data_IF_795005603850
#
_entry.id   IF_795005603850
#
_cell.length_a   1.000
_cell.length_b   1.000
_cell.length_c   1.000
_cell.angle_alpha   90.00
_cell.angle_beta   90.00
_cell.angle_gamma   90.00
#
_symmetry.space_group_name_H-M   'P 1'
#
loop_
_entity.id
_entity.type
_entity.pdbx_description
1 polymer ?
#
# COMPACT_ATOMS: atom_id res chain seq x y z
N UNK A 1 -15.82 4.77 -4.69
CA UNK A 1 -16.50 4.41 -3.66
C UNK A 1 -15.53 4.92 -2.38
N UNK A 2 -15.96 5.53 -1.56
CA UNK A 2 -15.19 5.51 -0.23
C UNK A 2 -15.73 4.86 0.82
N UNK A 3 -14.91 4.23 1.65
CA UNK A 3 -15.09 3.70 2.29
C UNK A 3 -14.18 3.77 3.87
N UNK A 4 -15.53 4.59 5.29
CA UNK A 4 -14.70 4.68 6.19
C UNK A 4 -14.34 3.71 7.33
N UNK A 5 -13.27 4.05 8.13
CA UNK A 5 -13.29 3.08 8.96
C UNK A 5 -13.03 1.74 8.69
N UNK A 6 -12.72 1.18 8.29
CA UNK A 6 -12.72 -0.57 8.13
C UNK A 6 -11.79 -1.41 9.35
N UNK A 7 -12.22 -2.17 9.61
CA UNK A 7 -11.06 -3.57 10.63
C UNK A 7 -11.75 -4.75 10.33
N UNK A 8 -10.26 -5.13 9.91
CA UNK A 8 -10.30 -7.06 9.80
C UNK A 8 -10.87 -7.35 8.35
N UNK A 9 -10.75 -6.62 7.53
CA UNK A 9 -11.54 -6.96 6.50
C UNK A 9 -10.50 -7.66 5.55
N UNK A 10 -10.61 -8.24 4.35
CA UNK A 10 -10.20 -9.53 3.34
C UNK A 10 -11.20 -9.00 1.91
N UNK A 11 -10.26 -8.57 1.01
CA UNK A 11 -10.87 -8.35 -0.10
C UNK A 11 -10.06 -8.63 -1.10
N UNK A 12 -10.77 -9.58 -1.80
CA UNK A 12 -10.52 -10.13 -3.04
C UNK A 12 -10.19 -9.75 -4.48
N UNK A 13 -10.94 -8.91 -4.78
CA UNK A 13 -10.98 -8.42 -6.59
C UNK A 13 -11.89 -7.14 -5.93
N UNK A 14 -10.84 -5.82 -6.23
CA UNK A 14 -11.52 -4.49 -6.31
C UNK A 14 -10.56 -3.95 -7.09
N UNK A 15 -11.74 -3.19 -7.66
CA UNK A 15 -11.76 -2.29 -9.17
C UNK A 15 -10.81 -1.02 -8.68
N UNK A 16 -11.73 -0.35 -7.65
CA UNK A 16 -11.64 1.35 -7.12
C UNK A 16 -11.96 1.80 -5.87
N UNK A 17 -11.17 1.81 -4.50
CA UNK A 17 -11.92 2.45 -4.10
C UNK A 17 -10.61 3.71 -3.24
N UNK A 18 -11.54 4.70 -2.44
CA UNK A 18 -11.03 5.46 -1.31
C UNK A 18 -11.24 5.18 -0.41
N UNK A 19 -10.25 5.01 0.65
CA UNK A 19 -10.28 4.21 1.78
C UNK A 19 -9.48 5.09 3.10
N UNK A 20 -10.51 5.39 4.60
CA UNK A 20 -9.44 6.21 4.96
C UNK A 20 -10.21 5.65 6.31
N UNK A 21 -8.82 5.35 7.59
CA UNK A 21 -8.43 4.53 8.50
C UNK A 21 -8.86 3.45 8.61
N UNK A 22 -8.19 2.44 8.09
CA UNK A 22 -7.86 1.07 7.88
C UNK A 22 -7.00 0.57 8.77
N UNK A 23 -7.58 -0.79 9.62
CA UNK A 23 -7.00 -1.55 10.76
C UNK A 23 -7.11 -2.88 10.38
N UNK A 24 -6.03 -4.06 10.04
CA UNK A 24 -5.71 -4.59 9.67
C UNK A 24 -6.35 -5.49 8.12
N UNK A 25 -5.97 -4.93 7.21
CA UNK A 25 -6.67 -5.33 6.19
C UNK A 25 -5.54 -6.05 4.92
N UNK A 26 -6.45 -7.07 4.14
CA UNK A 26 -5.92 -7.65 3.17
C UNK A 26 -6.69 -7.51 1.96
N UNK A 27 -5.56 -7.16 1.18
CA UNK A 27 -5.80 -7.08 -0.24
C UNK A 27 -4.91 -7.96 -0.86
N UNK A 28 -5.93 -8.65 -1.77
CA UNK A 28 -5.51 -9.81 -2.84
C UNK A 28 -5.29 -9.34 -4.63
N UNK A 29 -6.18 -8.69 -5.39
CA UNK A 29 -6.05 -8.13 -6.38
C UNK A 29 -6.55 -6.65 -6.44
N UNK A 30 -5.79 -5.25 -6.52
CA UNK A 30 -6.42 -4.06 -6.61
C UNK A 30 -6.11 -3.43 -8.24
N UNK A 31 -6.81 -2.53 -8.68
CA UNK A 31 -6.28 -2.27 -10.00
C UNK A 31 -5.61 -0.73 -9.41
N UNK A 32 -6.73 0.27 -8.69
CA UNK A 32 -6.34 1.43 -8.26
C UNK A 32 -6.81 2.01 -6.77
N UNK A 33 -5.85 2.60 -6.25
CA UNK A 33 -6.51 2.76 -4.40
C UNK A 33 -6.03 4.31 -4.00
N UNK A 34 -6.62 4.97 -3.70
CA UNK A 34 -6.17 5.90 -2.55
C UNK A 34 -6.38 5.59 -0.85
N UNK A 35 -5.18 5.49 -0.29
CA UNK A 35 -5.45 4.81 0.87
C UNK A 35 -4.70 5.82 2.15
N UNK A 36 -5.68 6.12 2.97
CA UNK A 36 -4.77 7.41 4.15
C UNK A 36 -5.58 6.71 5.19
N UNK A 37 -4.22 7.07 6.31
CA UNK A 37 -4.22 5.98 7.97
C UNK A 37 -4.24 4.90 7.89
N UNK A 38 -3.08 3.67 7.38
CA UNK A 38 -3.45 2.32 7.18
C UNK A 38 -2.40 1.64 8.78
N UNK A 39 -3.10 0.91 9.05
CA UNK A 39 -2.15 0.01 10.47
C UNK A 39 -2.43 -1.55 9.96
N UNK A 40 -0.92 -2.26 9.74
CA UNK A 40 -1.22 -3.39 9.57
C UNK A 40 -1.84 -3.99 8.39
N UNK A 41 -1.32 -3.98 7.35
CA UNK A 41 -1.62 -4.11 6.21
C UNK A 41 -1.02 -5.00 5.02
N UNK A 42 -1.89 -5.89 4.00
CA UNK A 42 -1.05 -6.42 3.30
C UNK A 42 -1.59 -6.74 1.82
N UNK A 43 -0.87 -6.01 1.15
CA UNK A 43 -1.09 -6.17 -0.26
C UNK A 43 -0.50 -7.22 -1.31
N UNK A 44 -1.14 -7.94 -1.98
CA UNK A 44 0.18 -8.93 -3.08
C UNK A 44 -0.05 -8.42 -4.32
N UNK A 45 -1.32 -8.38 -5.30
CA UNK A 45 -0.82 -7.65 -5.97
C UNK A 45 -1.87 -6.35 -6.70
N UNK A 46 -1.00 -5.19 -7.03
CA UNK A 46 -1.54 -4.04 -6.81
C UNK A 46 -1.15 -3.12 -8.57
N UNK A 47 -2.06 -2.49 -9.36
CA UNK A 47 -1.69 -2.07 -10.47
C UNK A 47 -1.16 -0.24 -10.06
N UNK A 48 -1.88 0.49 -9.58
CA UNK A 48 -1.57 1.29 -8.83
C UNK A 48 -2.12 2.17 -7.38
N UNK A 49 -1.58 2.65 -7.06
CA UNK A 49 -2.52 3.51 -5.12
C UNK A 49 -1.39 4.45 -4.90
N UNK A 50 -2.27 5.38 -4.00
CA UNK A 50 -1.03 6.15 -3.29
C UNK A 50 -1.64 6.18 -2.29
N UNK A 51 -0.69 5.80 -1.02
CA UNK A 51 -0.99 5.94 0.19
C UNK A 51 -0.49 6.81 1.14
N UNK A 52 -1.21 7.46 2.24
CA UNK A 52 -0.59 8.57 3.57
C UNK A 52 -0.45 8.21 4.78
N UNK A 53 0.36 8.12 5.46
CA UNK A 53 0.22 7.77 6.73
C UNK A 53 0.43 6.08 7.56
N UNK A 54 1.52 5.54 7.03
CA UNK A 54 1.35 3.77 6.93
C UNK A 54 2.30 3.09 8.34
N UNK A 55 1.52 2.25 9.01
CA UNK A 55 2.39 1.47 9.62
C UNK A 55 2.10 0.12 9.68
N UNK A 56 3.38 -0.21 9.15
CA UNK A 56 3.57 -1.99 9.31
C UNK A 56 2.49 -2.56 7.86
N UNK A 57 3.23 -2.56 6.77
CA UNK A 57 2.87 -2.76 5.54
C UNK A 57 3.97 -4.04 4.91
N UNK A 58 3.54 -4.82 3.98
CA UNK A 58 3.53 -5.55 3.29
C UNK A 58 3.19 -5.58 1.88
N UNK A 59 3.69 -5.13 1.35
CA UNK A 59 3.89 -5.26 -0.21
C UNK A 59 4.45 -6.16 -1.17
N UNK A 60 4.10 -6.73 -2.25
CA UNK A 60 4.61 -7.98 -2.79
C UNK A 60 4.60 -8.27 -4.05
N UNK A 61 3.76 -7.33 -5.10
CA UNK A 61 4.13 -7.13 -6.50
C UNK A 61 3.16 -5.66 -6.74
N UNK A 62 3.73 -4.57 -6.88
CA UNK A 62 3.15 -3.31 -7.50
C UNK A 62 3.44 -2.80 -8.33
N UNK A 63 2.89 -2.40 -9.01
CA UNK A 63 3.37 -1.74 -10.72
C UNK A 63 3.55 -0.39 -10.49
N UNK A 64 3.31 0.42 -10.02
CA UNK A 64 3.66 2.19 -9.72
C UNK A 64 2.95 2.51 -8.06
N UNK A 65 3.45 3.46 -7.79
CA UNK A 65 2.91 3.69 -6.01
C UNK A 65 3.66 4.86 -5.67
N UNK A 66 2.87 5.97 -5.00
CA UNK A 66 3.21 6.81 -3.96
C UNK A 66 3.00 6.58 -2.50
N UNK A 67 4.12 6.61 -1.98
CA UNK A 67 4.01 6.74 -0.02
C UNK A 67 4.80 7.57 0.47
N UNK A 68 4.05 8.35 1.10
CA UNK A 68 3.90 9.51 2.09
C UNK A 68 3.69 9.08 3.89
N UNK A 69 4.83 9.16 4.96
CA UNK A 69 5.06 8.68 5.72
C UNK A 69 5.13 7.26 6.13
N UNK A 70 6.02 6.68 6.14
CA UNK A 70 5.52 5.29 6.49
C UNK A 70 6.71 4.97 7.35
N UNK A 71 6.51 3.94 8.59
CA UNK A 71 6.36 3.06 9.09
C UNK A 71 6.72 1.27 9.14
N UNK A 72 7.86 0.59 9.02
CA UNK A 72 8.21 -0.86 9.32
C UNK A 72 7.28 -1.32 7.80
N UNK A 73 8.12 -0.69 6.51
CA UNK A 73 7.71 -1.48 5.20
C UNK A 73 8.53 -2.65 4.74
N UNK A 74 8.02 -3.55 3.97
CA UNK A 74 8.69 -4.74 3.02
C UNK A 74 8.15 -4.52 1.58
N UNK A 75 8.77 -4.22 0.56
CA UNK A 75 8.37 -4.36 -0.72
C UNK A 75 9.56 -5.39 -1.33
N UNK A 76 8.48 -6.43 -1.75
CA UNK A 76 9.30 -7.36 -2.71
C UNK A 76 9.87 -6.93 -4.22
N UNK A 77 9.13 -6.84 -4.71
CA UNK A 77 8.94 -6.81 -6.35
C UNK A 77 8.06 -5.49 -7.00
N UNK A 78 8.55 -4.48 -6.68
CA UNK A 78 8.03 -2.82 -7.56
C UNK A 78 8.68 -2.08 -8.91
N UNK A 79 7.82 -2.53 -9.50
CA UNK A 79 8.42 -1.18 -10.90
C UNK A 79 8.78 -0.04 -10.78
N UNK A 80 8.01 0.99 -9.93
CA UNK A 80 8.39 2.28 -10.02
C UNK A 80 7.90 2.99 -8.24
N UNK A 81 8.28 3.88 -7.65
CA UNK A 81 8.23 4.05 -6.64
C UNK A 81 8.78 5.13 -6.27
N UNK A 82 7.74 6.24 -5.78
CA UNK A 82 7.83 7.92 -5.22
C UNK A 82 7.80 7.67 -3.40
N UNK A 83 8.64 8.22 -2.66
CA UNK A 83 8.88 7.80 -1.46
C UNK A 83 9.25 9.11 -0.42
N UNK A 84 8.92 9.82 0.35
CA UNK A 84 8.90 11.05 0.86
C UNK A 84 9.52 10.88 2.28
N UNK A 85 9.42 10.46 3.41
CA UNK A 85 9.25 10.35 4.55
C UNK A 85 9.07 8.39 4.93
N UNK A 86 10.32 7.78 5.64
CA UNK A 86 10.49 6.72 5.84
C UNK A 86 11.38 6.40 7.05
N UNK A 87 10.72 5.34 7.52
CA UNK A 87 11.69 4.62 9.15
C UNK A 87 11.14 3.59 8.97
N UNK A 88 11.99 2.20 8.48
CA UNK A 88 12.24 1.44 8.45
C UNK A 88 11.89 0.62 7.11
N UNK A 89 12.74 0.07 6.21
CA UNK A 89 12.53 0.12 4.99
C UNK A 89 13.22 -1.68 4.09
N UNK A 90 12.29 -2.68 4.02
CA UNK A 90 13.10 -3.49 3.42
C UNK A 90 12.53 -3.86 2.11
N UNK A 91 13.44 -3.68 1.02
CA UNK A 91 13.39 -3.67 -0.62
C UNK A 91 14.35 -4.85 -0.66
N UNK A 92 13.71 -5.53 -1.82
CA UNK A 92 14.26 -7.21 -2.81
C UNK A 92 14.49 -6.48 -3.82
N UNK A 93 13.33 -5.99 -4.55
CA UNK A 93 13.59 -5.96 -6.42
C UNK A 93 13.19 -4.95 -6.89
N UNK A 94 13.76 -3.71 -7.34
CA UNK A 94 13.22 -2.35 -7.65
C UNK A 94 13.80 -1.99 -9.04
N UNK A 95 12.42 -1.71 -9.86
CA UNK A 95 13.23 -1.16 -11.22
C UNK A 95 13.69 0.05 -10.97
N UNK A 96 12.63 0.89 -10.72
CA UNK A 96 13.14 2.47 -10.67
C UNK A 96 12.49 3.18 -9.49
N UNK A 97 13.39 3.92 -8.76
CA UNK A 97 13.02 4.40 -7.48
C UNK A 97 13.52 5.71 -7.42
N UNK A 98 12.66 6.80 -6.91
CA UNK A 98 12.68 8.21 -6.70
C UNK A 98 12.42 8.51 -5.27
N UNK A 99 13.20 9.50 -4.64
CA UNK A 99 13.23 9.57 -3.56
C UNK A 99 12.30 11.20 -3.19
#
# INVERSE_FOLDING_TARGET
YTLTHLHNIKLLQTVSYTLTHLHNIKLLRTVSYTLTHLHNIKLLRTVSYTLTHLHNIKLLRTVSYTLTHLHNIKLLQTVSYTLTHLHNIKLLQTVSYTL
#
